data_IF_138135258482
#
_entry.id   IF_138135258482
#
_cell.length_a   1.000
_cell.length_b   1.000
_cell.length_c   1.000
_cell.angle_alpha   90.00
_cell.angle_beta   90.00
_cell.angle_gamma   90.00
#
_symmetry.space_group_name_H-M   'P 1'
#
loop_
_entity.id
_entity.type
_entity.pdbx_description
1 polymer ?
#
# COMPACT_ATOMS: atom_id res chain seq x y z
N UNK A 1 -28.30 -13.65 -34.52
CA UNK A 1 -27.30 -14.56 -35.60
C UNK A 1 -26.51 -13.92 -35.63
N UNK A 2 -24.86 -14.86 -35.71
CA UNK A 2 -23.80 -14.66 -35.63
C UNK A 2 -23.25 -13.16 -35.93
N UNK A 3 -21.89 -12.66 -35.82
CA UNK A 3 -21.13 -13.09 -35.10
C UNK A 3 -19.76 -12.34 -35.32
N UNK A 4 -19.20 -11.63 -34.27
CA UNK A 4 -17.56 -11.93 -34.81
C UNK A 4 -16.66 -12.39 -33.60
N UNK A 5 -16.16 -13.11 -33.61
CA UNK A 5 -15.21 -13.62 -32.23
C UNK A 5 -13.96 -13.61 -33.29
N UNK A 6 -12.84 -13.02 -32.53
CA UNK A 6 -11.57 -12.75 -32.69
C UNK A 6 -10.97 -13.42 -31.34
N UNK A 7 -10.49 -14.33 -31.85
CA UNK A 7 -9.27 -14.82 -30.54
C UNK A 7 -8.11 -14.25 -30.55
N UNK A 8 -7.81 -13.70 -29.37
CA UNK A 8 -6.32 -13.15 -29.30
C UNK A 8 -6.23 -13.18 -27.36
N UNK A 9 -5.46 -14.56 -27.29
CA UNK A 9 -5.02 -15.08 -26.23
C UNK A 9 -3.64 -14.06 -25.64
N UNK A 10 -3.87 -13.37 -24.65
CA UNK A 10 -2.02 -13.21 -24.08
C UNK A 10 -1.60 -14.37 -23.34
N UNK A 11 -0.43 -14.58 -23.69
CA UNK A 11 0.23 -15.87 -22.86
C UNK A 11 0.14 -15.58 -21.59
N UNK A 12 -0.04 -16.19 -20.70
CA UNK A 12 0.47 -16.85 -19.44
C UNK A 12 1.96 -15.87 -19.19
N UNK A 13 1.82 -15.10 -18.42
CA UNK A 13 3.05 -14.59 -17.35
C UNK A 13 2.93 -14.93 -16.16
N UNK A 14 3.54 -15.89 -15.69
CA UNK A 14 4.06 -16.03 -14.37
C UNK A 14 5.31 -15.24 -14.18
N UNK A 15 5.20 -13.99 -13.89
CA UNK A 15 6.03 -13.60 -13.10
C UNK A 15 5.56 -12.99 -11.67
N UNK A 16 5.17 -13.43 -10.93
CA UNK A 16 5.40 -13.36 -9.45
C UNK A 16 7.11 -12.30 -9.01
N UNK A 17 6.65 -11.41 -9.36
CA UNK A 17 7.96 -9.94 -8.76
C UNK A 17 8.15 -10.11 -7.60
N UNK A 18 8.65 -11.47 -7.43
CA UNK A 18 9.47 -11.61 -5.48
C UNK A 18 10.01 -10.03 -5.95
N UNK A 19 9.71 -9.47 -4.79
CA UNK A 19 10.46 -8.77 -4.43
C UNK A 19 12.50 -8.89 -4.42
N UNK A 20 13.09 -8.76 -5.13
CA UNK A 20 14.24 -9.24 -5.30
C UNK A 20 14.85 -8.24 -4.22
N UNK A 21 15.67 -8.82 -3.73
CA UNK A 21 17.10 -8.22 -2.75
C UNK A 21 17.15 -6.98 -1.51
N UNK A 22 16.75 -7.91 -0.87
CA UNK A 22 17.15 -6.59 0.51
C UNK A 22 18.68 -6.13 -0.37
N UNK A 23 18.19 -4.82 0.02
CA UNK A 23 19.80 -3.93 -0.30
C UNK A 23 21.08 -4.35 0.63
N UNK A 24 21.81 -4.82 -0.08
CA UNK A 24 23.16 -5.68 1.05
C UNK A 24 23.45 -4.03 1.84
N UNK A 25 23.69 -2.90 1.02
CA UNK A 25 23.48 -1.45 1.67
C UNK A 25 23.28 -0.99 2.73
N UNK A 26 21.77 -1.85 3.39
CA UNK A 26 21.43 -1.12 4.66
C UNK A 26 21.65 -1.92 5.99
N UNK A 27 22.90 -3.05 5.93
CA UNK A 27 23.97 -3.48 6.54
C UNK A 27 23.92 -2.38 7.19
N UNK A 28 24.60 -1.45 8.63
CA UNK A 28 24.54 -0.57 9.32
C UNK A 28 25.85 -0.90 9.06
N UNK A 29 27.15 -0.10 9.33
CA UNK A 29 28.20 0.20 9.11
C UNK A 29 28.42 -0.01 10.41
N UNK A 30 29.19 -1.39 10.38
CA UNK A 30 30.78 -2.22 11.54
C UNK A 30 31.45 -2.02 11.17
N UNK A 31 32.88 -1.32 11.48
CA UNK A 31 33.51 -0.84 11.43
C UNK A 31 34.51 -1.99 11.15
N UNK A 32 34.89 -2.95 9.95
CA UNK A 32 35.96 -3.79 9.61
C UNK A 32 37.41 -4.08 9.83
N UNK A 33 37.76 -3.37 11.04
CA UNK A 33 39.36 -4.07 10.91
C UNK A 33 39.90 -5.01 11.84
N UNK A 34 39.71 -6.12 11.43
CA UNK A 34 40.08 -7.42 11.06
C UNK A 34 39.85 -8.60 10.44
N UNK A 35 40.53 -9.35 9.61
CA UNK A 35 40.22 -9.94 8.51
C UNK A 35 39.61 -11.08 9.08
N UNK A 36 38.30 -11.05 8.55
CA UNK A 36 37.35 -12.29 8.84
C UNK A 36 36.97 -12.93 7.81
N UNK A 37 37.85 -14.14 7.40
CA UNK A 37 36.59 -14.58 6.30
C UNK A 37 35.88 -15.31 6.46
N UNK A 38 34.40 -14.45 6.24
CA UNK A 38 33.15 -15.49 5.82
C UNK A 38 33.02 -16.48 5.27
N UNK A 39 33.28 -17.72 5.89
CA UNK A 39 33.11 -19.17 4.99
C UNK A 39 31.77 -19.12 4.73
N UNK A 40 31.45 -20.06 3.95
CA UNK A 40 30.00 -20.28 3.10
C UNK A 40 28.85 -20.72 3.76
N UNK A 41 29.18 -21.27 5.19
CA UNK A 41 28.73 -21.78 6.51
C UNK A 41 28.38 -20.31 7.06
N UNK A 42 29.31 -19.66 7.86
CA UNK A 42 29.21 -18.41 8.32
C UNK A 42 28.31 -17.56 8.03
N UNK A 43 28.07 -17.26 6.28
CA UNK A 43 27.31 -16.57 5.30
C UNK A 43 25.71 -17.59 5.53
N UNK A 44 25.59 -18.58 5.75
CA UNK A 44 24.55 -18.88 5.85
C UNK A 44 23.86 -18.80 7.52
N UNK A 45 24.07 -19.22 8.33
CA UNK A 45 24.38 -19.21 9.90
C UNK A 45 23.41 -17.52 10.12
N UNK A 46 24.42 -16.89 9.46
CA UNK A 46 23.78 -15.19 9.13
C UNK A 46 22.33 -14.55 8.49
N UNK A 47 22.58 -15.67 7.57
CA UNK A 47 20.96 -15.60 6.83
C UNK A 47 20.02 -16.33 7.15
N UNK A 48 19.53 -17.30 8.37
CA UNK A 48 19.22 -18.21 9.19
C UNK A 48 19.06 -16.93 10.71
N UNK A 49 19.84 -15.90 10.94
CA UNK A 49 19.89 -15.84 11.95
C UNK A 49 18.93 -14.18 12.05
N UNK A 50 19.02 -13.81 10.42
CA UNK A 50 18.32 -12.21 10.00
C UNK A 50 16.83 -13.12 9.91
N UNK A 51 16.56 -14.00 9.36
CA UNK A 51 15.30 -14.69 9.16
C UNK A 51 14.22 -14.58 10.35
N UNK A 52 15.26 -15.42 11.62
CA UNK A 52 14.61 -15.45 12.92
C UNK A 52 13.98 -13.96 13.81
N UNK A 53 15.20 -13.02 13.51
CA UNK A 53 14.46 -11.76 14.01
C UNK A 53 13.64 -11.00 13.83
N UNK A 54 13.25 -11.25 12.00
CA UNK A 54 12.36 -10.76 11.37
C UNK A 54 10.76 -11.48 11.46
N UNK A 55 10.94 -12.49 11.75
CA UNK A 55 9.93 -13.51 12.05
C UNK A 55 9.49 -13.40 13.67
N UNK A 56 10.46 -12.95 14.53
CA UNK A 56 9.99 -12.46 15.75
C UNK A 56 9.82 -10.88 15.91
N UNK A 57 10.11 -9.87 15.53
CA UNK A 57 9.40 -8.87 15.36
C UNK A 57 8.52 -8.91 14.86
N UNK A 58 8.31 -9.31 13.60
CA UNK A 58 6.57 -9.53 13.32
C UNK A 58 5.76 -10.43 14.23
N UNK A 59 6.04 -11.29 15.12
CA UNK A 59 5.50 -12.16 16.15
C UNK A 59 5.11 -10.88 17.04
N UNK A 60 6.28 -10.01 17.41
CA UNK A 60 6.25 -8.86 18.28
C UNK A 60 4.99 -7.95 18.35
N UNK A 61 4.65 -7.56 16.76
CA UNK A 61 4.19 -6.16 16.11
C UNK A 61 3.02 -7.02 16.03
N UNK A 62 2.45 -8.57 15.84
CA UNK A 62 1.25 -9.08 15.49
C UNK A 62 0.31 -8.33 14.12
N UNK A 63 1.81 -8.17 13.48
CA UNK A 63 1.49 -7.24 12.19
C UNK A 63 1.42 -8.77 10.91
N UNK A 64 -0.10 -8.73 10.60
CA UNK A 64 0.24 -9.71 9.45
C UNK A 64 0.82 -9.40 7.94
N UNK A 65 1.24 -10.43 7.11
CA UNK A 65 1.63 -9.99 6.10
C UNK A 65 0.63 -9.20 4.93
N UNK A 66 -0.86 -9.33 5.13
CA UNK A 66 -1.84 -8.57 4.63
C UNK A 66 -1.86 -7.09 5.39
N UNK A 67 -1.49 -7.10 6.89
CA UNK A 67 -1.65 -5.54 7.56
C UNK A 67 -0.09 -4.87 6.57
N UNK A 68 1.10 -5.39 6.45
CA UNK A 68 2.39 -4.72 5.85
C UNK A 68 1.70 -4.30 4.24
N UNK A 69 1.15 -5.45 3.63
CA UNK A 69 0.91 -4.86 2.14
C UNK A 69 -0.52 -4.06 2.34
N UNK A 70 -1.39 -3.69 2.96
CA UNK A 70 -2.10 -2.74 2.86
C UNK A 70 -1.34 -1.71 3.48
N UNK A 71 -0.48 -1.48 4.42
CA UNK A 71 0.05 -0.02 4.74
C UNK A 71 1.32 0.04 3.87
N UNK A 72 1.91 -0.45 2.91
CA UNK A 72 2.41 -0.15 1.64
C UNK A 72 2.05 0.53 0.79
N UNK A 73 0.27 -0.38 0.23
CA UNK A 73 -0.27 0.12 -0.62
C UNK A 73 -0.80 1.35 -0.27
N UNK A 74 -1.20 1.91 0.93
CA UNK A 74 -1.89 3.40 1.36
C UNK A 74 -0.90 4.17 1.29
N UNK A 75 0.37 4.06 1.50
CA UNK A 75 1.63 4.80 1.53
C UNK A 75 2.11 5.09 -0.07
N UNK A 76 1.80 4.14 -0.72
CA UNK A 76 2.04 4.38 -1.90
C UNK A 76 0.81 5.28 -3.00
N UNK A 77 -0.25 4.64 -2.69
CA UNK A 77 -1.37 5.40 -3.07
C UNK A 77 -1.32 7.07 -3.43
N UNK A 78 -1.77 7.64 -4.79
CA UNK A 78 -1.58 8.81 -4.92
C UNK A 78 -0.68 10.12 -4.41
N UNK A 79 0.22 9.13 -3.81
CA UNK A 79 1.52 9.85 -2.91
C UNK A 79 1.90 10.99 -4.21
N UNK A 80 2.33 10.61 -5.67
CA UNK A 80 2.70 11.48 -6.64
C UNK A 80 1.50 12.61 -7.18
N UNK A 81 0.56 12.26 -7.07
CA UNK A 81 -0.68 13.04 -7.52
C UNK A 81 -0.82 14.59 -6.14
N UNK A 82 -0.07 14.51 -5.52
CA UNK A 82 -0.20 15.50 -4.39
C UNK A 82 0.15 16.95 -5.34
N UNK A 83 -0.69 18.29 -4.77
CA UNK A 83 -0.75 19.48 -4.74
C UNK A 83 -1.32 20.02 -3.75
N UNK A 84 -0.43 20.95 -3.43
CA UNK A 84 -0.48 21.48 -1.69
C UNK A 84 -1.95 22.30 -2.20
N UNK A 85 -2.83 22.26 -1.19
CA UNK A 85 -4.31 23.30 -1.02
C UNK A 85 -5.17 22.49 -1.90
N UNK A 86 -4.90 21.91 -2.75
CA UNK A 86 -5.74 21.74 -3.42
C UNK A 86 -5.96 19.78 -4.12
N UNK A 87 -4.85 19.13 -3.71
CA UNK A 87 -4.99 17.48 -4.40
C UNK A 87 -3.88 16.90 -2.67
N UNK A 88 -5.19 16.66 -1.84
CA UNK A 88 -4.63 16.01 -0.44
C UNK A 88 -4.62 14.71 -0.32
N UNK A 89 -3.41 14.18 0.10
CA UNK A 89 -3.50 12.74 1.00
C UNK A 89 -3.37 12.99 2.25
N UNK A 90 -3.99 11.50 2.42
CA UNK A 90 -4.37 11.91 3.90
C UNK A 90 -5.40 12.89 4.66
N UNK A 91 -6.23 13.47 4.39
CA UNK A 91 -6.72 14.78 4.26
C UNK A 91 -7.74 14.37 5.58
N UNK A 92 -7.44 15.14 6.76
CA UNK A 92 -8.07 15.16 8.54
C UNK A 92 -9.32 16.07 7.96
N UNK A 93 -10.76 15.23 8.52
CA UNK A 93 -11.54 15.77 8.42
C UNK A 93 -12.05 16.36 9.68
N UNK A 94 -13.02 17.57 10.46
CA UNK A 94 -13.27 17.90 11.56
C UNK A 94 -13.90 17.15 12.36
N UNK A 95 -14.03 15.80 11.92
CA UNK A 95 -14.54 14.65 12.88
C UNK A 95 -13.50 13.66 13.21
N UNK A 96 -12.32 14.01 13.23
CA UNK A 96 -11.16 13.50 13.19
C UNK A 96 -10.89 12.04 12.17
N UNK A 97 -11.62 11.87 11.28
CA UNK A 97 -11.63 10.70 10.15
C UNK A 97 -10.63 11.39 9.08
N UNK A 98 -9.93 10.15 8.68
CA UNK A 98 -8.69 10.30 7.75
C UNK A 98 -9.39 10.40 6.52
N UNK A 99 -9.68 10.77 5.41
CA UNK A 99 -9.70 10.46 3.86
C UNK A 99 -8.06 10.40 3.04
N UNK A 100 -8.16 9.08 2.32
CA UNK A 100 -7.21 8.45 2.15
C UNK A 100 -6.47 9.55 0.94
N UNK A 101 -7.21 10.64 0.15
CA UNK A 101 -6.90 11.57 -0.82
C UNK A 101 -8.48 11.93 -1.35
N UNK A 102 -8.45 13.08 -1.10
CA UNK A 102 -9.19 14.38 -1.65
C UNK A 102 -8.48 14.68 -3.43
N UNK A 103 -9.59 15.20 -4.07
CA UNK A 103 -9.05 16.11 -5.36
C UNK A 103 -10.21 17.34 -4.65
N UNK A 104 -10.22 18.41 -4.53
CA UNK A 104 -11.25 19.42 -3.98
C UNK A 104 -10.97 20.34 -5.42
N UNK A 105 -10.19 20.38 -6.49
CA UNK A 105 -10.59 20.82 -8.13
C UNK A 105 -11.06 20.25 -8.81
N UNK A 106 -11.52 18.61 -8.58
CA UNK A 106 -12.60 17.71 -9.31
C UNK A 106 -13.60 17.55 -8.11
N UNK A 107 -13.63 18.15 -7.12
CA UNK A 107 -14.75 17.57 -6.40
C UNK A 107 -14.58 15.91 -6.38
N UNK A 108 -13.44 15.63 -5.86
CA UNK A 108 -13.62 13.79 -6.00
C UNK A 108 -12.97 13.25 -4.51
N UNK A 109 -13.52 12.54 -3.86
CA UNK A 109 -12.87 11.82 -2.43
C UNK A 109 -12.66 10.50 -3.04
N UNK A 110 -11.37 10.10 -2.40
CA UNK A 110 -10.72 8.55 -2.93
C UNK A 110 -10.50 7.95 -1.82
N UNK A 111 -10.85 6.16 -1.62
CA UNK A 111 -10.19 5.80 -0.79
C UNK A 111 -10.11 4.19 -1.37
N UNK A 112 -8.70 4.01 -0.96
CA UNK A 112 -8.64 2.66 -1.10
C UNK A 112 -8.55 1.23 -0.23
N UNK A 113 -9.22 0.22 -0.67
CA UNK A 113 -9.10 -1.26 0.39
C UNK A 113 -8.34 -2.17 -0.33
N UNK A 114 -8.17 -3.32 0.06
CA UNK A 114 -8.01 -4.49 -0.21
C UNK A 114 -9.08 -4.86 -0.95
N UNK A 115 -9.27 -5.98 -1.88
CA UNK A 115 -10.08 -6.09 -3.26
C UNK A 115 -10.58 -7.60 -2.39
N UNK A 116 -11.53 -7.70 -1.36
CA UNK A 116 -12.57 -8.41 -0.94
C UNK A 116 -13.42 -7.87 -0.11
N UNK A 117 -15.10 -8.70 -0.25
CA UNK A 117 -16.05 -7.81 -0.32
C UNK A 117 -16.68 -7.10 0.84
N UNK A 118 -15.76 -7.46 1.88
CA UNK A 118 -15.76 -7.24 3.51
C UNK A 118 -15.54 -5.92 3.87
N UNK A 119 -14.03 -5.54 3.02
CA UNK A 119 -13.55 -3.97 3.06
C UNK A 119 -14.10 -3.43 1.89
N UNK A 120 -14.16 -3.82 0.84
CA UNK A 120 -15.10 -2.52 -0.46
C UNK A 120 -16.42 -2.07 0.49
N UNK A 121 -17.38 -3.23 0.97
CA UNK A 121 -18.41 -2.51 2.09
C UNK A 121 -18.33 -1.91 2.84
N UNK A 122 -16.89 -1.77 4.12
CA UNK A 122 -16.85 -1.16 4.68
C UNK A 122 -16.01 0.39 3.70
N UNK A 123 -15.94 0.38 2.40
CA UNK A 123 -15.16 1.68 1.94
C UNK A 123 -16.38 2.13 1.46
N UNK A 124 -17.29 1.75 1.02
CA UNK A 124 -18.33 2.47 0.62
C UNK A 124 -19.07 3.09 1.98
N UNK A 125 -19.26 3.03 2.84
CA UNK A 125 -19.22 3.42 4.04
C UNK A 125 -18.52 4.60 4.38
N UNK A 126 -17.75 4.27 4.50
CA UNK A 126 -16.69 5.86 4.92
C UNK A 126 -16.86 6.73 3.67
N UNK A 127 -16.70 6.13 2.58
CA UNK A 127 -16.95 7.20 1.60
C UNK A 127 -18.40 8.05 2.07
N UNK A 128 -19.44 7.03 2.17
CA UNK A 128 -20.88 8.51 1.93
C UNK A 128 -20.76 8.81 3.37
N UNK A 129 -19.70 8.75 4.67
CA UNK A 129 -19.89 9.98 5.73
C UNK A 129 -18.96 10.92 4.91
N UNK A 130 -17.62 10.71 4.46
CA UNK A 130 -16.78 11.52 4.19
C UNK A 130 -17.51 12.37 2.83
N UNK A 131 -18.13 12.06 2.12
CA UNK A 131 -19.24 12.93 1.64
C UNK A 131 -19.53 13.85 2.51
N UNK A 132 -20.45 13.39 3.05
CA UNK A 132 -21.89 14.15 3.87
C UNK A 132 -20.54 14.94 4.85
N UNK A 133 -19.55 14.82 4.90
CA UNK A 133 -19.09 15.97 5.81
C UNK A 133 -18.27 16.86 5.07
N UNK A 134 -17.71 16.48 3.81
CA UNK A 134 -16.94 17.42 3.21
C UNK A 134 -18.00 18.16 2.33
N UNK A 135 -19.17 17.92 1.94
CA UNK A 135 -20.07 18.49 1.60
C UNK A 135 -20.73 19.68 2.37
N UNK A 136 -20.81 19.24 3.43
CA UNK A 136 -20.75 20.45 4.55
C UNK A 136 -20.10 21.96 5.14
N UNK A 137 -18.81 21.16 4.59
CA UNK A 137 -17.36 22.13 4.74
C UNK A 137 -17.07 22.63 3.61
N UNK A 138 -16.90 21.75 2.13
CA UNK A 138 -17.06 23.23 0.56
C UNK A 138 -18.75 23.02 -0.17
N UNK A 139 -19.32 22.73 0.07
CA UNK A 139 -20.48 22.50 -0.21
C UNK A 139 -20.42 21.40 -1.28
N UNK A 140 -22.00 21.52 -2.00
CA UNK A 140 -21.94 19.59 -2.91
C UNK A 140 -21.60 19.72 -3.94
N UNK A 141 -21.93 18.38 -4.25
CA UNK A 141 -21.17 18.13 -5.64
C UNK A 141 -20.07 17.37 -6.00
N UNK A 142 -19.65 16.66 -4.87
CA UNK A 142 -18.65 15.52 -4.29
C UNK A 142 -18.76 14.32 -5.19
N UNK A 143 -18.06 13.72 -5.56
CA UNK A 143 -18.11 12.49 -6.43
C UNK A 143 -17.04 11.34 -5.02
N UNK A 144 -17.47 10.37 -5.29
CA UNK A 144 -17.06 9.01 -4.79
C UNK A 144 -15.98 8.37 -5.50
N UNK A 145 -15.01 7.72 -5.18
CA UNK A 145 -14.52 6.50 -5.85
C UNK A 145 -13.77 5.74 -4.91
N UNK A 146 -14.02 4.51 -5.52
CA UNK A 146 -13.63 2.99 -4.46
C UNK A 146 -12.66 2.64 -5.12
N UNK A 147 -11.19 2.59 -5.08
CA UNK A 147 -9.97 1.64 -5.54
C UNK A 147 -9.61 0.69 -5.23
N UNK A 148 -9.02 -0.38 -5.46
CA UNK A 148 -8.91 -1.35 -4.87
C UNK A 148 -7.96 -1.97 -5.55
N UNK A 149 -6.92 -2.56 -4.31
CA UNK A 149 -5.94 -3.39 -4.90
C UNK A 149 -5.88 -5.24 -3.91
#
# INVERSE_FOLDING_TARGET
>A
MRYYQTDSRPRHVSEAIYPSTINVEDLIALPIELGISLTRAGLKLLGKRASIIAAEDAAKTGSTVANRLGQQMHKAYKAGDVLDGVRIKEFMLPSRKRIDFIDLEKKIIYELKPNNPRAIKQGYKQLEMYKQEVESIYGKGFKTILDTY
#
